data_IF_300755193935
#
_entry.id   IF_300755193935
#
_cell.length_a   1.000
_cell.length_b   1.000
_cell.length_c   1.000
_cell.angle_alpha   90.00
_cell.angle_beta   90.00
_cell.angle_gamma   90.00
#
_symmetry.space_group_name_H-M   'P 1'
#
loop_
_entity.id
_entity.type
_entity.pdbx_description
1 polymer ?
#
# COMPACT_ATOMS: atom_id res chain seq x y z
N UNK A 1 33.06 3.77 -6.14
CA UNK A 1 31.86 4.07 -5.22
C UNK A 1 31.00 4.32 -7.36
N UNK A 2 30.39 2.72 -7.02
CA UNK A 2 29.63 2.44 -8.30
C UNK A 2 28.44 4.15 -8.73
N UNK A 3 28.55 4.08 -9.65
CA UNK A 3 27.66 5.26 -10.49
C UNK A 3 26.42 4.30 -10.43
N UNK A 4 25.53 4.71 -9.55
CA UNK A 4 24.55 4.49 -9.45
C UNK A 4 23.70 3.99 -10.74
N UNK A 5 23.15 3.41 -11.49
CA UNK A 5 22.15 3.49 -12.71
C UNK A 5 21.41 4.44 -12.74
N UNK A 6 21.91 5.92 -13.14
CA UNK A 6 20.66 6.94 -13.41
C UNK A 6 19.79 6.72 -14.89
N UNK A 7 19.04 5.56 -14.42
CA UNK A 7 18.34 5.07 -15.89
C UNK A 7 17.42 5.89 -16.04
N UNK A 8 16.93 6.86 -15.18
CA UNK A 8 15.82 8.08 -15.65
C UNK A 8 16.08 9.04 -16.19
N UNK A 9 17.29 9.52 -15.25
CA UNK A 9 18.16 10.86 -15.51
C UNK A 9 16.85 12.56 -15.27
N UNK A 10 16.30 11.93 -14.06
CA UNK A 10 15.75 12.78 -13.28
C UNK A 10 15.63 12.03 -11.96
N UNK A 11 15.75 12.59 -10.62
CA UNK A 11 15.87 12.01 -9.63
C UNK A 11 14.64 11.67 -9.15
N UNK A 12 13.77 12.62 -9.06
CA UNK A 12 12.15 12.27 -9.21
C UNK A 12 11.34 11.07 -9.77
N UNK A 13 12.00 10.78 -10.80
CA UNK A 13 11.11 9.22 -11.83
C UNK A 13 12.04 8.11 -11.13
N UNK A 14 13.42 8.01 -10.69
CA UNK A 14 14.42 7.18 -9.62
C UNK A 14 13.68 6.69 -8.30
N UNK A 15 13.39 7.89 -7.78
CA UNK A 15 13.11 7.55 -6.42
C UNK A 15 11.18 7.09 -6.59
N UNK A 16 10.38 7.48 -7.58
CA UNK A 16 8.76 6.57 -8.13
C UNK A 16 8.99 5.25 -8.22
N UNK A 17 9.80 5.14 -8.93
CA UNK A 17 10.32 3.64 -9.57
C UNK A 17 10.51 2.83 -8.03
N UNK A 18 11.65 3.89 -7.35
CA UNK A 18 12.28 2.76 -6.06
C UNK A 18 11.19 2.67 -5.15
N UNK A 19 10.43 3.45 -4.96
CA UNK A 19 9.01 3.31 -4.29
C UNK A 19 8.29 2.61 -4.77
N UNK A 20 7.76 2.48 -5.83
CA UNK A 20 7.41 1.18 -6.76
C UNK A 20 7.66 0.12 -6.81
N UNK A 21 9.05 -0.25 -6.42
CA UNK A 21 9.55 -1.39 -6.72
C UNK A 21 9.19 -1.81 -5.23
N UNK A 22 9.55 -1.02 -4.27
CA UNK A 22 9.10 -1.52 -2.54
C UNK A 22 8.18 -1.93 -2.47
N UNK A 23 7.06 -1.14 -2.76
CA UNK A 23 5.45 -1.44 -2.83
C UNK A 23 5.31 -2.80 -3.64
N UNK A 24 5.56 -2.97 -4.57
CA UNK A 24 5.93 -4.42 -5.17
C UNK A 24 5.89 -5.50 -4.72
N UNK A 25 7.46 -5.21 -3.73
CA UNK A 25 7.74 -6.27 -2.68
C UNK A 25 6.93 -6.56 -1.45
N UNK A 26 6.61 -5.20 -0.90
CA UNK A 26 5.58 -5.56 0.71
C UNK A 26 4.53 -6.04 0.15
N UNK A 27 3.90 -6.00 -1.45
CA UNK A 27 2.33 -6.81 -2.01
C UNK A 27 2.68 -8.04 -1.87
N UNK A 28 3.62 -8.30 -2.78
CA UNK A 28 4.28 -10.05 -3.05
C UNK A 28 4.26 -10.80 -1.43
N UNK A 29 4.98 -9.70 -0.91
CA UNK A 29 5.13 -10.75 0.76
C UNK A 29 3.30 -10.84 1.07
N UNK A 30 2.65 -9.71 0.99
CA UNK A 30 1.51 -10.24 1.67
C UNK A 30 0.55 -10.93 0.29
N UNK A 31 0.56 -11.14 -0.13
CA UNK A 31 0.21 -12.19 -1.03
C UNK A 31 0.80 -13.38 -0.69
N UNK A 32 1.83 -13.57 -0.23
CA UNK A 32 2.76 -14.95 0.14
C UNK A 32 1.88 -15.12 0.51
N UNK A 33 1.96 -14.59 1.96
CA UNK A 33 1.60 -14.46 3.37
C UNK A 33 -0.27 -15.15 3.00
N UNK A 34 -1.20 -14.62 2.32
CA UNK A 34 -2.56 -14.57 2.07
C UNK A 34 -2.75 -16.23 1.58
N UNK A 35 -2.41 -16.54 0.24
CA UNK A 35 -1.58 -17.90 0.06
C UNK A 35 -1.26 -18.72 0.85
N UNK A 36 -0.37 -18.36 1.81
CA UNK A 36 0.01 -19.49 2.98
C UNK A 36 -1.24 -20.02 3.86
N UNK A 37 -1.58 -18.50 4.58
CA UNK A 37 -2.61 -18.29 5.22
C UNK A 37 -4.00 -19.75 5.07
N UNK A 38 -4.54 -19.20 3.33
CA UNK A 38 -5.50 -19.88 3.11
C UNK A 38 -5.36 -21.70 2.83
N UNK A 39 -4.33 -21.84 2.23
CA UNK A 39 -3.41 -23.24 2.42
C UNK A 39 -3.39 -23.99 3.36
N UNK A 40 -3.52 -22.72 5.06
CA UNK A 40 -3.40 -23.19 6.16
C UNK A 40 -4.94 -23.72 6.60
N UNK A 41 -5.78 -22.96 6.09
CA UNK A 41 -7.32 -23.25 6.86
C UNK A 41 -8.06 -24.63 5.78
N UNK A 42 -7.31 -24.55 4.61
CA UNK A 42 -7.80 -25.26 4.05
C UNK A 42 -7.42 -26.99 4.78
N UNK A 43 -6.05 -27.11 4.76
CA UNK A 43 -5.21 -27.80 5.45
C UNK A 43 -6.26 -28.57 6.70
N UNK A 44 -6.58 -27.65 7.32
CA UNK A 44 -7.19 -27.52 8.64
C UNK A 44 -8.77 -28.13 8.59
N UNK A 45 -9.07 -28.01 7.15
CA UNK A 45 -10.54 -28.50 6.70
C UNK A 45 -11.42 -27.07 7.32
N UNK A 46 -11.03 -26.10 7.79
CA UNK A 46 -11.88 -24.46 7.96
C UNK A 46 -12.29 -23.99 6.95
N UNK A 47 -11.75 -24.17 5.33
CA UNK A 47 -12.11 -23.44 4.23
C UNK A 47 -12.40 -24.78 2.98
N UNK A 48 -12.81 -24.77 2.23
CA UNK A 48 -12.74 -25.33 1.12
C UNK A 48 -11.85 -24.13 0.06
N UNK A 49 -10.84 -25.64 -0.77
CA UNK A 49 -9.87 -24.55 -1.75
C UNK A 49 -10.68 -23.64 -2.33
N UNK A 50 -10.33 -22.18 -2.65
CA UNK A 50 -11.00 -20.77 -3.71
C UNK A 50 -11.92 -20.88 -3.14
N UNK A 51 -12.47 -21.03 -2.24
CA UNK A 51 -14.01 -20.56 -1.24
C UNK A 51 -13.63 -19.11 -0.73
N UNK A 52 -12.30 -18.56 -0.53
CA UNK A 52 -11.78 -17.19 -0.26
C UNK A 52 -11.53 -16.61 -1.68
N UNK A 53 -11.34 -16.89 -2.96
CA UNK A 53 -11.94 -16.21 -3.76
C UNK A 53 -13.08 -16.35 -4.66
N UNK A 54 -13.50 -17.25 -4.19
CA UNK A 54 -15.35 -16.98 -4.62
C UNK A 54 -16.44 -16.38 -3.30
N UNK A 55 -15.48 -16.03 -2.39
CA UNK A 55 -16.51 -14.79 -1.21
C UNK A 55 -16.59 -13.96 -1.74
N UNK A 56 -18.22 -13.51 -2.40
CA UNK A 56 -19.05 -12.48 -2.14
C UNK A 56 -19.12 -11.60 -1.10
N UNK A 57 -18.30 -10.43 -0.93
CA UNK A 57 -18.47 -9.67 0.30
C UNK A 57 -20.33 -9.52 0.73
N UNK A 58 -20.87 -9.29 1.87
CA UNK A 58 -22.21 -9.11 2.02
C UNK A 58 -22.21 -7.03 2.03
N UNK A 59 -23.60 -6.82 1.86
CA UNK A 59 -23.70 -5.47 1.84
C UNK A 59 -22.83 -4.33 2.55
N UNK A 60 -23.19 -4.83 4.27
CA UNK A 60 -22.23 -4.64 5.01
C UNK A 60 -20.46 -4.48 5.12
N UNK A 61 -20.13 -5.78 4.61
CA UNK A 61 -18.62 -6.10 4.30
C UNK A 61 -17.88 -5.37 3.08
N UNK A 62 -19.31 -4.70 1.75
CA UNK A 62 -18.69 -4.04 1.21
C UNK A 62 -18.81 -2.93 1.26
N UNK A 63 -19.64 -2.23 2.01
CA UNK A 63 -19.59 -0.76 2.37
C UNK A 63 -18.24 -0.49 3.21
N UNK A 64 -17.67 -1.57 3.44
CA UNK A 64 -16.40 -1.10 5.11
C UNK A 64 -15.37 -1.15 3.68
N UNK A 65 -15.06 -2.15 2.90
CA UNK A 65 -14.49 -2.49 2.18
C UNK A 65 -13.73 -0.73 1.02
N UNK A 66 -15.13 -0.50 0.84
CA UNK A 66 -15.31 0.52 -0.03
C UNK A 66 -14.59 1.68 0.13
N UNK A 67 -14.95 1.70 1.65
CA UNK A 67 -14.65 3.06 2.38
C UNK A 67 -13.10 2.64 2.86
N UNK A 68 -12.56 1.85 3.10
CA UNK A 68 -11.04 1.46 2.87
C UNK A 68 -10.54 1.59 1.67
N UNK A 69 -10.96 1.42 0.55
CA UNK A 69 -10.39 1.87 -0.56
C UNK A 69 -10.43 3.31 -1.19
N UNK A 70 -11.45 4.23 -0.81
CA UNK A 70 -11.35 5.39 -1.15
C UNK A 70 -11.03 6.41 -0.23
N UNK A 71 -10.37 5.82 1.10
CA UNK A 71 -9.74 6.48 1.89
C UNK A 71 -7.82 5.67 1.62
N UNK A 72 -8.06 4.95 1.05
CA UNK A 72 -7.15 4.76 0.60
C UNK A 72 -6.50 5.32 -1.10
N UNK A 73 -7.21 5.19 -1.63
CA UNK A 73 -6.88 6.27 -3.23
C UNK A 73 -6.94 7.81 -2.41
N UNK A 74 -7.55 8.42 -1.83
CA UNK A 74 -7.70 9.52 -1.37
C UNK A 74 -6.76 9.83 -0.77
N UNK A 75 -5.82 9.07 -0.04
CA UNK A 75 -4.51 9.75 0.53
C UNK A 75 -3.08 9.65 -0.77
N UNK A 76 -3.44 8.69 -1.67
CA UNK A 76 -2.65 8.21 -3.22
C UNK A 76 -2.81 9.99 -3.72
N UNK A 77 -4.01 10.32 -4.10
CA UNK A 77 -4.15 11.45 -4.51
C UNK A 77 -3.36 12.22 -3.91
N UNK A 78 -3.70 12.56 -2.89
CA UNK A 78 -2.96 13.83 -1.44
C UNK A 78 -2.00 14.10 -2.11
N UNK A 79 -1.34 12.99 -1.84
CA UNK A 79 0.24 12.57 -1.88
C UNK A 79 0.64 13.34 -3.71
N UNK A 80 -0.21 13.00 -4.81
CA UNK A 80 -0.27 13.34 -5.89
C UNK A 80 -0.42 14.84 -6.51
N UNK A 81 -1.43 15.09 -5.67
CA UNK A 81 -2.22 16.67 -5.87
C UNK A 81 -1.47 17.68 -4.61
N UNK A 82 -0.81 17.29 -3.94
CA UNK A 82 -0.57 18.47 -3.18
C UNK A 82 1.26 18.79 -3.55
N UNK A 83 1.05 20.09 -3.72
CA UNK A 83 1.88 20.93 -4.63
C UNK A 83 2.80 20.97 -3.50
N UNK A 84 4.42 20.64 -3.49
CA UNK A 84 5.43 20.80 -2.62
C UNK A 84 6.54 19.97 -3.15
N UNK A 85 8.07 20.50 -2.58
CA UNK A 85 9.10 19.72 -3.21
C UNK A 85 8.66 18.01 -2.96
N UNK A 86 9.53 17.54 -3.84
CA UNK A 86 9.12 16.11 -4.17
C UNK A 86 10.39 15.38 -3.27
N UNK A 87 11.06 16.32 -2.25
CA UNK A 87 12.00 15.96 -0.95
C UNK A 87 11.45 15.48 0.13
N UNK A 88 10.20 16.05 0.13
CA UNK A 88 9.66 15.67 1.12
C UNK A 88 7.99 15.35 1.39
N UNK A 89 7.42 14.13 0.62
CA UNK A 89 5.89 13.63 0.95
C UNK A 89 5.32 13.85 2.30
N UNK A 90 4.37 14.55 2.67
CA UNK A 90 3.40 14.67 3.65
C UNK A 90 4.48 15.03 4.97
N UNK A 91 5.37 16.45 4.64
CA UNK A 91 5.71 17.13 5.79
C UNK A 91 5.32 17.79 6.33
N UNK A 92 4.00 18.21 5.89
CA UNK A 92 3.10 18.89 6.59
C UNK A 92 2.01 18.16 7.78
N UNK A 93 1.82 17.46 7.06
CA UNK A 93 1.18 16.05 7.87
C UNK A 93 2.38 15.18 9.09
N UNK A 94 2.80 15.51 8.70
CA UNK A 94 4.40 14.69 9.69
C UNK A 94 4.77 15.66 10.62
N UNK A 95 4.69 17.61 10.51
CA UNK A 95 4.50 18.21 11.55
C UNK A 95 3.12 18.17 12.41
N UNK A 96 2.03 18.16 11.62
CA UNK A 96 0.69 18.07 12.48
C UNK A 96 0.67 17.09 13.48
N UNK A 97 1.52 15.61 12.87
CA UNK A 97 0.85 14.62 13.93
C UNK A 97 2.02 14.61 15.00
N UNK A 98 3.35 15.77 14.55
CA UNK A 98 4.10 15.73 15.71
C UNK A 98 3.55 16.71 16.78
N UNK A 99 2.81 17.38 16.86
CA UNK A 99 3.01 18.90 17.16
C UNK A 99 1.59 17.81 17.87
N UNK A 100 0.44 16.81 17.10
CA UNK A 100 -0.69 16.69 18.20
C UNK A 100 -0.50 15.97 19.18
N UNK A 101 1.46 15.17 19.22
CA UNK A 101 1.62 14.48 20.00
C UNK A 101 2.11 15.25 21.23
N UNK A 102 2.61 16.49 20.89
CA UNK A 102 3.34 16.88 22.19
C UNK A 102 2.78 17.95 22.73
N UNK A 103 0.96 17.96 22.26
CA UNK A 103 0.39 18.94 23.16
C UNK A 103 -0.29 17.68 24.15
#
# INVERSE_FOLDING_TARGET
MADEFDYFHDRAVGKLFDLILQLGTDLHVTNNRLHALEALLVRKGVLAAGELDALVPTPEERQILDAQRDALIGRLMRIITESGPAEHPLRDQWEAALAAKAG
#
